data_IF_696969880847
#
_entry.id   IF_696969880847
#
_cell.length_a   1.000
_cell.length_b   1.000
_cell.length_c   1.000
_cell.angle_alpha   90.00
_cell.angle_beta   90.00
_cell.angle_gamma   90.00
#
_symmetry.space_group_name_H-M   'P 1'
#
loop_
_entity.id
_entity.type
_entity.pdbx_description
1 polymer ?
#
# COMPACT_ATOMS: atom_id res chain seq x y z
N UNK A 1 0.76 24.38 7.36
CA UNK A 1 0.55 23.88 7.15
C UNK A 1 0.42 23.75 7.30
N UNK A 2 0.69 23.23 7.06
CA UNK A 2 0.74 22.28 7.67
C UNK A 2 0.72 21.72 7.40
N UNK A 3 0.30 21.76 7.06
CA UNK A 3 -0.16 20.85 7.10
C UNK A 3 -0.18 20.07 6.16
N UNK A 4 -0.82 20.23 5.65
CA UNK A 4 -0.63 19.75 4.68
C UNK A 4 0.09 18.38 4.19
N UNK A 5 1.30 18.15 4.65
CA UNK A 5 1.87 16.81 4.81
C UNK A 5 0.84 15.76 4.70
N UNK A 6 0.30 16.04 6.57
CA UNK A 6 -0.44 14.84 6.54
C UNK A 6 -1.48 14.82 5.59
N UNK A 7 -1.96 15.68 4.96
CA UNK A 7 -3.02 15.16 3.91
C UNK A 7 -2.66 14.79 2.90
N UNK A 8 -1.41 14.58 2.35
CA UNK A 8 -1.21 13.57 1.82
C UNK A 8 -1.18 12.07 1.60
N UNK A 9 -0.75 11.33 3.29
CA UNK A 9 -1.09 9.94 3.70
C UNK A 9 -2.29 10.00 3.76
N UNK A 10 -2.44 8.44 3.75
CA UNK A 10 -3.44 7.75 2.96
C UNK A 10 -3.02 6.40 3.91
N UNK A 11 -4.23 5.90 4.26
CA UNK A 11 -4.59 3.92 4.45
C UNK A 11 -4.83 3.22 3.36
N UNK A 12 -4.86 2.21 3.69
CA UNK A 12 -5.43 1.19 2.89
C UNK A 12 -6.57 0.77 3.60
N UNK A 13 -7.76 0.56 3.45
CA UNK A 13 -8.83 -0.05 3.92
C UNK A 13 -9.72 -1.32 3.30
N UNK A 14 -8.93 -1.79 2.44
CA UNK A 14 -9.11 -2.79 1.72
C UNK A 14 -8.36 -3.45 0.90
N UNK A 15 -8.38 -4.97 0.38
CA UNK A 15 -7.13 -5.35 -0.63
C UNK A 15 -8.06 -6.52 -1.60
N UNK A 16 -7.89 -7.15 -2.53
CA UNK A 16 -8.30 -7.89 -3.16
C UNK A 16 -7.33 -8.83 -3.40
N UNK A 17 -8.20 -10.52 -2.71
CA UNK A 17 -6.75 -11.50 -3.61
C UNK A 17 -7.08 -12.18 -4.44
N UNK A 18 -6.22 -12.87 -5.42
CA UNK A 18 -6.25 -13.20 -6.27
C UNK A 18 -6.59 -15.09 -5.65
N UNK A 19 -6.75 -16.00 -6.60
CA UNK A 19 -7.31 -17.16 -6.28
C UNK A 19 -6.51 -18.08 -5.45
N UNK A 20 -4.90 -17.71 -5.85
CA UNK A 20 -3.91 -18.37 -5.05
C UNK A 20 -3.52 -17.79 -3.92
N UNK A 21 -4.33 -16.97 -3.61
CA UNK A 21 -3.86 -16.09 -2.21
C UNK A 21 -3.31 -15.09 -2.43
N UNK A 22 -2.47 -14.37 -3.05
CA UNK A 22 -1.57 -12.97 -3.89
C UNK A 22 -2.46 -12.09 -3.55
N UNK A 23 -1.89 -11.16 -3.44
CA UNK A 23 -2.97 -10.02 -3.27
C UNK A 23 -2.79 -9.15 -4.74
N UNK A 24 -3.82 -8.32 -5.41
CA UNK A 24 -3.84 -8.08 -6.43
C UNK A 24 -4.14 -6.42 -6.28
N UNK A 25 -4.86 -6.06 -5.35
CA UNK A 25 -5.56 -4.91 -5.77
C UNK A 25 -5.33 -3.84 -4.48
N UNK A 26 -5.21 -2.70 -4.00
CA UNK A 26 -5.64 -2.07 -2.43
C UNK A 26 -6.52 -0.95 -2.75
N UNK A 27 -6.89 -0.38 -1.79
CA UNK A 27 -7.90 0.73 -2.16
C UNK A 27 -7.25 1.54 -0.45
N UNK A 28 -7.82 2.91 -0.62
CA UNK A 28 -7.58 3.66 0.66
C UNK A 28 -8.89 3.92 0.68
N UNK A 29 -8.53 4.91 1.92
CA UNK A 29 -9.44 5.21 2.35
C UNK A 29 -10.45 6.20 1.82
N UNK A 30 -9.49 6.77 0.32
CA UNK A 30 -10.41 8.07 -0.40
C UNK A 30 -11.12 7.24 -1.25
N UNK A 31 -10.98 5.92 -1.49
CA UNK A 31 -11.30 5.31 -2.81
C UNK A 31 -10.76 5.21 -3.73
N UNK A 32 -9.51 5.34 -3.88
CA UNK A 32 -8.61 5.37 -5.01
C UNK A 32 -8.21 3.84 -5.21
N UNK A 33 -8.22 2.78 -6.55
CA UNK A 33 -7.56 1.53 -6.30
C UNK A 33 -6.30 1.77 -6.71
N UNK A 34 -5.52 0.85 -6.16
CA UNK A 34 -4.14 0.77 -6.51
C UNK A 34 -3.79 -0.73 -7.01
N UNK A 35 -3.23 -0.64 -8.47
CA UNK A 35 -2.38 -2.15 -8.23
C UNK A 35 -1.33 -2.29 -7.20
N UNK A 36 -0.75 -3.75 -7.51
CA UNK A 36 0.25 -4.17 -6.29
C UNK A 36 0.95 -3.06 -6.71
N UNK A 37 1.90 -2.87 -8.17
CA UNK A 37 3.14 -2.17 -8.14
C UNK A 37 2.94 -0.48 -7.64
N UNK A 38 1.80 0.01 -8.04
CA UNK A 38 1.38 1.17 -7.71
C UNK A 38 1.31 1.58 -5.99
N UNK A 39 0.73 0.78 -5.21
CA UNK A 39 0.64 0.56 -3.97
C UNK A 39 1.73 0.31 -2.98
N UNK A 40 2.90 -0.68 -3.70
CA UNK A 40 4.26 -0.69 -3.17
C UNK A 40 5.18 0.38 -3.34
N UNK A 41 4.72 1.16 -4.65
CA UNK A 41 5.63 2.39 -4.78
C UNK A 41 4.95 3.38 -3.62
N UNK A 42 3.73 3.06 -2.97
CA UNK A 42 3.21 4.40 -2.31
C UNK A 42 3.67 4.25 -0.90
N UNK A 43 3.86 2.85 -0.81
CA UNK A 43 3.98 2.65 0.55
C UNK A 43 5.97 3.01 0.35
N UNK A 44 6.10 2.29 -0.05
CA UNK A 44 7.66 2.85 0.06
C UNK A 44 8.10 4.14 -0.13
N UNK A 45 7.00 4.83 -0.21
CA UNK A 45 7.67 6.63 -0.39
C UNK A 45 6.92 6.85 0.69
N UNK A 46 6.38 6.06 1.70
CA UNK A 46 5.83 6.48 3.05
C UNK A 46 4.59 7.26 3.01
N UNK A 47 3.51 7.34 1.78
CA UNK A 47 2.40 8.03 1.90
C UNK A 47 1.02 6.87 2.78
N UNK A 48 1.52 5.40 2.91
CA UNK A 48 0.58 4.73 3.59
C UNK A 48 0.89 4.59 5.22
N UNK A 49 0.02 5.01 5.96
CA UNK A 49 0.11 5.18 7.08
C UNK A 49 0.08 3.34 7.65
N UNK A 50 -0.68 2.67 7.18
CA UNK A 50 -0.69 1.29 7.90
C UNK A 50 -0.13 0.17 7.27
N UNK A 51 1.04 0.34 6.26
CA UNK A 51 1.78 -0.09 5.35
C UNK A 51 3.26 -0.22 5.74
N UNK A 52 3.84 -0.83 5.54
CA UNK A 52 5.14 -0.90 5.45
C UNK A 52 5.96 -1.45 4.15
N UNK A 53 7.14 -1.43 3.87
CA UNK A 53 7.38 -2.02 2.43
C UNK A 53 8.67 -3.31 3.33
N UNK A 54 9.00 -4.10 2.88
CA UNK A 54 9.76 -4.94 3.37
C UNK A 54 10.26 -6.15 1.67
N UNK A 55 11.54 -6.27 2.20
CA UNK A 55 12.03 -7.08 1.33
C UNK A 55 12.18 -8.84 1.69
N UNK A 56 11.67 -9.38 0.93
CA UNK A 56 11.40 -10.69 1.65
C UNK A 56 12.49 -11.86 0.62
N UNK A 57 12.49 -13.48 1.30
CA UNK A 57 13.48 -14.36 0.80
C UNK A 57 14.21 -14.29 -0.27
N UNK A 58 13.60 -14.22 -1.31
CA UNK A 58 13.42 -13.91 -2.66
C UNK A 58 14.10 -12.86 -3.44
N UNK A 59 14.12 -11.90 -2.42
CA UNK A 59 14.83 -10.56 -2.59
C UNK A 59 13.54 -9.53 -3.49
N UNK A 60 12.43 -10.11 -3.82
CA UNK A 60 11.36 -8.81 -3.94
C UNK A 60 11.16 -8.02 -2.94
N UNK A 61 10.44 -7.33 -3.43
CA UNK A 61 9.71 -6.35 -2.34
C UNK A 61 7.98 -6.42 -2.13
N UNK A 62 7.84 -6.33 -0.90
CA UNK A 62 6.60 -6.62 -0.45
C UNK A 62 5.66 -5.52 0.57
N UNK A 63 4.33 -5.74 0.89
CA UNK A 63 3.62 -5.02 1.55
C UNK A 63 3.62 -5.67 2.49
N UNK A 64 3.63 -5.15 3.47
CA UNK A 64 3.04 -5.67 5.40
C UNK A 64 2.72 -4.67 6.03
N UNK A 65 1.19 -5.58 7.06
CA UNK A 65 0.77 -4.21 7.66
C UNK A 65 -0.85 -4.16 6.77
N UNK A 66 -1.13 -4.84 6.57
CA UNK A 66 -2.11 -3.88 5.79
C UNK A 66 -3.47 -5.52 6.01
#
# INVERSE_FOLDING_TARGET
MKKSKNSERTRFVAARRNSDGTLSEFKDENGNVYDYEQALEAVEQGMIENALPFTGRDGARHIRGV
#
